data_IF_532818520146
#
_entry.id   IF_532818520146
#
_cell.length_a   1.000
_cell.length_b   1.000
_cell.length_c   1.000
_cell.angle_alpha   90.00
_cell.angle_beta   90.00
_cell.angle_gamma   90.00
#
_symmetry.space_group_name_H-M   'P 1'
#
loop_
_entity.id
_entity.type
_entity.pdbx_description
1 polymer ?
#
# COMPACT_ATOMS: atom_id res chain seq x y z
N UNK A 1 -33.09 -21.04 -11.86
CA UNK A 1 -32.55 -19.97 -11.72
C UNK A 1 -31.07 -19.75 -11.95
N UNK A 2 -30.56 -18.98 -13.12
CA UNK A 2 -28.88 -18.91 -12.99
C UNK A 2 -28.65 -17.61 -12.24
N UNK A 3 -28.22 -18.03 -11.60
CA UNK A 3 -27.88 -16.78 -10.51
C UNK A 3 -26.19 -15.74 -11.37
N UNK A 4 -27.13 -14.89 -11.93
CA UNK A 4 -26.10 -13.88 -12.68
C UNK A 4 -24.45 -13.63 -11.68
N UNK A 5 -23.99 -14.09 -11.94
CA UNK A 5 -22.16 -13.74 -11.58
C UNK A 5 -22.11 -12.10 -11.40
N UNK A 6 -22.16 -11.63 -10.86
CA UNK A 6 -22.18 -10.00 -10.44
C UNK A 6 -20.24 -9.57 -10.84
N UNK A 7 -20.21 -9.38 -11.73
CA UNK A 7 -19.08 -9.31 -12.21
C UNK A 7 -18.42 -7.82 -11.21
N UNK A 8 -17.44 -8.19 -10.57
CA UNK A 8 -16.47 -7.70 -10.01
C UNK A 8 -15.91 -6.13 -10.01
N UNK A 9 -16.55 -5.21 -9.82
CA UNK A 9 -16.55 -3.89 -10.06
C UNK A 9 -14.87 -4.20 -9.56
N UNK A 10 -13.86 -3.52 -10.65
CA UNK A 10 -12.32 -3.42 -10.79
C UNK A 10 -11.83 -2.99 -9.67
N UNK A 11 -11.35 -3.18 -8.69
CA UNK A 11 -10.92 -2.88 -7.32
C UNK A 11 -9.94 -1.70 -7.58
N UNK A 12 -9.84 -0.89 -8.05
CA UNK A 12 -8.97 0.53 -7.52
C UNK A 12 -7.85 0.38 -6.58
N UNK A 13 -6.52 -0.24 -6.87
CA UNK A 13 -5.47 -0.23 -5.78
C UNK A 13 -4.75 0.85 -5.67
N UNK A 14 -4.53 1.18 -4.31
CA UNK A 14 -3.50 2.34 -4.08
C UNK A 14 -2.11 2.13 -4.92
N UNK A 15 -1.49 2.40 -5.86
CA UNK A 15 -0.15 2.50 -6.21
C UNK A 15 0.85 3.92 -5.35
N UNK A 16 1.80 3.24 -5.13
CA UNK A 16 2.54 4.59 -4.58
C UNK A 16 3.16 5.41 -5.75
N UNK A 17 3.10 6.61 -5.70
CA UNK A 17 3.19 7.45 -6.92
C UNK A 17 5.24 7.53 -7.12
N UNK A 18 5.64 7.30 -5.78
CA UNK A 18 7.29 7.17 -5.92
C UNK A 18 7.61 5.90 -5.87
N UNK A 19 8.14 5.22 -6.42
CA UNK A 19 8.32 3.60 -6.25
C UNK A 19 9.95 3.88 -5.41
N UNK A 20 10.86 4.27 -5.53
CA UNK A 20 12.23 5.07 -4.10
C UNK A 20 11.64 5.26 -3.21
N UNK A 21 10.79 6.20 -2.91
CA UNK A 21 10.83 6.52 -1.59
C UNK A 21 9.93 5.32 -0.86
N UNK A 22 9.38 4.78 -1.56
CA UNK A 22 8.45 4.08 -1.08
C UNK A 22 9.29 2.30 -0.28
N UNK A 23 10.07 2.45 -1.53
CA UNK A 23 11.24 0.97 -1.16
C UNK A 23 12.22 1.25 0.17
N UNK A 24 13.01 2.62 0.22
CA UNK A 24 13.38 3.38 1.15
C UNK A 24 12.23 3.35 2.72
N UNK A 25 11.31 3.38 2.67
CA UNK A 25 10.45 3.67 3.84
C UNK A 25 10.09 2.49 4.42
N UNK A 26 9.84 1.24 3.13
CA UNK A 26 10.18 -0.27 3.04
C UNK A 26 11.09 -0.98 4.10
N UNK A 27 12.36 -0.05 3.31
CA UNK A 27 13.62 -0.87 4.51
C UNK A 27 13.28 -0.24 5.82
N UNK A 28 13.12 0.79 5.83
CA UNK A 28 13.34 1.47 7.21
C UNK A 28 12.22 1.00 8.21
N UNK A 29 11.15 0.37 7.34
CA UNK A 29 10.21 -0.23 8.44
C UNK A 29 10.68 -1.91 8.88
N UNK A 30 11.12 -2.38 7.66
CA UNK A 30 11.80 -3.63 8.25
C UNK A 30 13.27 -4.05 9.53
N UNK A 31 13.52 -2.95 9.23
CA UNK A 31 14.70 -2.50 10.14
C UNK A 31 14.39 -2.21 11.86
N UNK A 32 12.89 -1.39 12.01
CA UNK A 32 12.08 -0.71 12.94
C UNK A 32 11.55 -1.71 13.08
N UNK A 33 10.80 -2.41 12.70
CA UNK A 33 10.01 -3.85 13.20
C UNK A 33 10.44 -4.98 13.11
N UNK A 34 10.46 -5.98 14.59
CA UNK A 34 10.81 -6.83 14.48
C UNK A 34 10.02 -8.27 13.35
N UNK A 35 9.06 -7.80 13.58
CA UNK A 35 7.93 -8.45 12.08
C UNK A 35 7.30 -8.04 11.45
N UNK A 36 7.54 -8.23 10.22
CA UNK A 36 7.29 -7.53 8.92
C UNK A 36 6.40 -8.40 7.76
N UNK A 37 5.21 -8.40 7.51
CA UNK A 37 4.26 -7.58 7.91
C UNK A 37 3.14 -7.66 9.05
N UNK A 38 3.41 -6.55 10.11
CA UNK A 38 2.63 -6.21 10.50
C UNK A 38 1.70 -5.14 10.93
N UNK A 39 0.30 -4.94 11.09
CA UNK A 39 -0.77 -3.71 11.40
C UNK A 39 -0.15 -2.62 11.67
N UNK A 40 0.89 -2.34 12.53
CA UNK A 40 1.66 -1.47 12.96
C UNK A 40 3.01 -0.97 12.03
N UNK A 41 3.42 -1.53 11.45
CA UNK A 41 4.33 -1.43 10.80
C UNK A 41 4.24 -0.75 9.51
N UNK A 42 2.88 -1.26 8.68
CA UNK A 42 2.28 -1.13 7.88
C UNK A 42 1.48 0.24 7.78
N UNK A 43 0.85 0.66 9.03
CA UNK A 43 0.35 1.68 9.34
C UNK A 43 1.56 2.75 9.40
N UNK A 44 2.55 3.01 9.70
CA UNK A 44 3.91 3.58 10.37
C UNK A 44 4.51 3.65 8.58
N UNK A 45 4.54 2.45 8.08
CA UNK A 45 5.04 2.79 6.88
C UNK A 45 4.50 3.83 5.85
N UNK A 46 3.04 3.64 5.75
CA UNK A 46 1.50 4.99 5.40
C UNK A 46 2.62 5.77 5.75
N UNK A 47 2.75 5.93 7.01
CA UNK A 47 2.09 7.38 7.58
C UNK A 47 4.24 8.73 7.14
N UNK A 48 4.97 7.75 7.78
CA UNK A 48 6.42 7.96 7.17
C UNK A 48 6.19 7.84 5.30
N UNK A 49 5.65 6.93 4.48
CA UNK A 49 5.46 7.59 3.42
C UNK A 49 5.28 9.10 2.63
N UNK A 50 3.81 8.91 3.32
CA UNK A 50 2.87 10.23 3.32
C UNK A 50 3.61 11.59 3.45
N UNK A 51 4.14 11.36 4.87
CA UNK A 51 4.86 12.48 5.83
C UNK A 51 5.83 13.42 4.99
N UNK A 52 6.78 11.89 4.02
CA UNK A 52 8.09 11.94 3.19
C UNK A 52 7.37 13.17 1.87
N UNK A 53 6.33 13.22 1.22
CA UNK A 53 5.78 13.75 0.12
C UNK A 53 4.70 12.53 -0.89
N UNK A 54 5.73 11.62 -0.36
CA UNK A 54 4.79 10.55 -0.83
C UNK A 54 3.19 10.26 -1.12
N UNK A 55 2.86 9.97 -2.45
CA UNK A 55 1.15 10.09 -2.65
C UNK A 55 1.04 8.49 -2.85
N UNK A 56 -0.25 7.94 -2.89
CA UNK A 56 -1.23 7.08 -3.05
C UNK A 56 -1.99 7.18 -4.41
N UNK A 57 -1.92 6.72 -5.65
CA UNK A 57 -2.46 6.97 -6.90
C UNK A 57 -3.56 6.07 -6.84
N UNK A 58 -5.25 5.82 -7.01
CA UNK A 58 -5.74 5.23 -7.07
C UNK A 58 -5.59 4.48 -8.58
N UNK A 59 -4.90 3.20 -8.84
CA UNK A 59 -4.32 2.61 -10.34
C UNK A 59 -5.29 1.64 -10.21
N UNK A 60 -5.79 1.73 -11.35
CA UNK A 60 -6.62 0.41 -12.30
C UNK A 60 -5.54 -0.33 -12.32
N UNK A 61 -5.80 -1.79 -11.88
CA UNK A 61 -4.80 -2.62 -12.30
C UNK A 61 -5.16 -3.35 -13.90
#
# INVERSE_FOLDING_TARGET
MAVRKRKKAAKKKPIPTNKKLYARVKAQAKRKFAVYPSAYANGWLVKTYKAKGGKYRMGVK
#
